data_IF_556334474570
#
_entry.id   IF_556334474570
#
_cell.length_a   1.000
_cell.length_b   1.000
_cell.length_c   1.000
_cell.angle_alpha   90.00
_cell.angle_beta   90.00
_cell.angle_gamma   90.00
#
_symmetry.space_group_name_H-M   'P 1'
#
loop_
_entity.id
_entity.type
_entity.pdbx_description
1 polymer ?
#
# COMPACT_ATOMS: atom_id res chain seq x y z
N UNK A 1 -2.48 5.46 -1.86
CA UNK A 1 -1.56 5.80 -0.85
C UNK A 1 -1.24 4.87 -0.18
N UNK A 2 0.05 4.20 0.01
CA UNK A 2 0.68 2.90 0.57
C UNK A 2 0.94 2.87 1.96
N UNK A 3 1.33 4.07 2.73
CA UNK A 3 1.86 4.08 4.25
C UNK A 3 0.65 5.76 4.50
N UNK A 4 0.29 5.59 5.39
CA UNK A 4 -0.93 6.72 6.17
C UNK A 4 0.07 6.52 7.75
N UNK A 5 0.29 8.15 8.02
CA UNK A 5 0.30 8.66 9.87
C UNK A 5 -1.19 8.78 9.87
N UNK A 6 -2.10 8.67 9.51
CA UNK A 6 -3.50 9.21 9.78
C UNK A 6 -4.16 7.96 10.66
N UNK A 7 -3.49 6.53 10.03
CA UNK A 7 -4.15 5.36 10.48
C UNK A 7 -5.25 5.25 9.50
N UNK A 8 -5.29 3.82 9.56
CA UNK A 8 -6.42 3.00 8.94
C UNK A 8 -7.08 2.23 9.50
N UNK A 9 -8.22 2.24 10.30
CA UNK A 9 -9.38 1.25 10.88
C UNK A 9 -9.69 -0.04 9.76
N UNK A 10 -9.16 -1.22 10.41
CA UNK A 10 -9.90 -2.57 9.83
C UNK A 10 -11.37 -2.80 10.21
N UNK A 11 -12.08 -3.96 9.28
CA UNK A 11 -13.14 -4.05 9.81
C UNK A 11 -13.24 -5.30 11.14
N UNK A 12 -12.07 -5.79 10.91
CA UNK A 12 -11.42 -6.28 12.39
C UNK A 12 -11.42 -5.76 13.71
N UNK A 13 -11.66 -4.01 13.86
CA UNK A 13 -10.76 -3.45 14.70
C UNK A 13 -9.74 -3.01 14.99
N UNK A 14 -8.96 -3.53 14.18
CA UNK A 14 -7.87 -3.58 14.00
C UNK A 14 -7.28 -1.77 13.84
N UNK A 15 -6.28 -1.17 14.48
CA UNK A 15 -6.06 0.22 13.68
C UNK A 15 -4.46 0.02 13.63
N UNK A 16 -4.32 0.32 11.99
CA UNK A 16 -2.48 -0.05 11.30
C UNK A 16 -2.86 1.48 10.76
N UNK A 17 -0.89 2.29 11.77
CA UNK A 17 -0.47 3.05 11.11
C UNK A 17 0.75 3.33 10.78
N UNK A 18 1.68 4.09 10.50
CA UNK A 18 2.97 4.06 9.91
C UNK A 18 3.07 5.34 10.36
N UNK A 19 4.40 5.82 10.72
CA UNK A 19 5.08 6.40 11.07
C UNK A 19 5.19 7.80 10.21
N UNK A 20 5.04 7.62 8.88
CA UNK A 20 5.53 8.39 7.76
C UNK A 20 4.44 8.16 6.26
N UNK A 21 3.64 9.11 5.86
CA UNK A 21 3.28 8.89 4.18
C UNK A 21 3.71 8.54 3.24
N UNK A 22 3.62 7.93 2.26
CA UNK A 22 4.26 6.90 1.20
C UNK A 22 3.07 6.53 0.03
N UNK A 23 3.72 6.78 -1.03
CA UNK A 23 2.74 6.70 -2.58
C UNK A 23 3.43 5.71 -3.50
N UNK A 24 2.62 5.87 -4.17
CA UNK A 24 3.77 4.63 -5.22
C UNK A 24 2.83 5.23 -7.15
N UNK A 25 3.70 6.00 -7.42
CA UNK A 25 3.26 6.50 -9.15
C UNK A 25 2.95 5.20 -9.84
N UNK A 26 1.51 5.57 -10.42
CA UNK A 26 0.67 5.10 -11.32
C UNK A 26 0.11 5.60 -12.59
N UNK A 27 0.07 4.77 -13.65
CA UNK A 27 0.01 5.32 -15.36
C UNK A 27 -1.85 5.33 -14.79
N UNK A 28 -2.01 5.75 -16.46
CA UNK A 28 -3.42 5.72 -17.02
C UNK A 28 -4.33 4.59 -16.81
N UNK A 29 -3.37 3.31 -17.23
CA UNK A 29 -3.84 2.02 -16.68
C UNK A 29 -3.85 1.08 -15.37
N UNK A 30 -3.41 1.73 -14.29
CA UNK A 30 -3.24 1.68 -12.73
C UNK A 30 -2.57 1.01 -12.60
N UNK A 31 -1.26 1.02 -13.46
CA UNK A 31 0.04 0.09 -13.50
C UNK A 31 0.87 0.58 -12.49
N UNK A 32 1.94 0.33 -11.40
CA UNK A 32 3.14 1.04 -11.00
C UNK A 32 3.80 1.57 -12.31
N UNK A 33 4.63 2.44 -12.28
CA UNK A 33 5.45 3.15 -12.78
C UNK A 33 6.63 2.53 -12.82
N UNK A 34 6.78 2.18 -11.01
CA UNK A 34 8.28 2.22 -10.80
C UNK A 34 8.36 0.18 -11.05
N UNK A 35 9.21 -0.47 -10.94
CA UNK A 35 9.75 -1.69 -10.99
C UNK A 35 10.40 -2.33 -9.13
N UNK A 36 10.11 -1.25 -8.24
CA UNK A 36 10.57 -1.81 -6.94
C UNK A 36 9.79 -1.15 -5.98
N UNK A 37 9.33 -1.33 -4.88
CA UNK A 37 8.82 -0.83 -3.67
C UNK A 37 9.74 -0.94 -2.97
N UNK A 38 9.72 -0.13 -1.63
CA UNK A 38 10.43 0.03 -0.68
C UNK A 38 9.24 0.24 0.73
N UNK A 39 9.72 -0.54 1.32
CA UNK A 39 9.63 -0.66 2.82
C UNK A 39 8.30 -1.42 2.85
N UNK A 40 6.97 -1.61 4.13
CA UNK A 40 6.06 -2.28 4.34
C UNK A 40 4.92 -1.72 3.55
N UNK A 41 3.61 -2.07 3.21
CA UNK A 41 2.46 -2.02 2.45
C UNK A 41 1.45 -2.47 3.39
N UNK A 42 0.70 -1.63 2.87
CA UNK A 42 -0.79 -2.10 3.59
C UNK A 42 -1.78 -3.08 2.92
N UNK A 43 -2.47 -4.37 3.50
CA UNK A 43 -3.33 -5.42 2.47
C UNK A 43 -4.29 -4.90 1.95
N UNK A 44 -4.71 -3.63 2.32
CA UNK A 44 -5.97 -2.71 1.75
C UNK A 44 -5.83 -2.86 0.23
N UNK A 45 -4.41 -2.62 -0.26
CA UNK A 45 -4.11 -2.51 -1.82
C UNK A 45 -4.48 -3.68 -2.62
N UNK A 46 -4.82 -4.56 -1.72
CA UNK A 46 -5.31 -5.87 -2.38
C UNK A 46 -6.79 -5.91 -2.89
N UNK A 47 -7.64 -5.45 -2.64
CA UNK A 47 -9.21 -5.07 -2.40
C UNK A 47 -8.97 -4.03 -3.62
N UNK A 48 -8.12 -2.90 -3.51
CA UNK A 48 -8.55 -2.12 -4.32
C UNK A 48 -7.82 -2.15 -5.70
N UNK A 49 -7.83 -3.53 -6.30
CA UNK A 49 -6.62 -4.21 -7.73
C UNK A 49 -5.30 -3.77 -7.70
N UNK A 50 -4.96 -3.46 -6.48
CA UNK A 50 -3.19 -3.10 -6.66
C UNK A 50 -2.56 -4.23 -6.97
N UNK A 51 -2.70 -5.44 -7.39
CA UNK A 51 -2.11 -6.72 -6.91
C UNK A 51 -0.46 -6.31 -7.70
N UNK A 52 -0.09 -5.66 -8.93
CA UNK A 52 1.43 -5.65 -8.80
C UNK A 52 2.05 -5.36 -7.70
N UNK A 53 1.48 -3.86 -6.77
CA UNK A 53 2.07 -3.29 -5.44
C UNK A 53 2.31 -4.03 -4.67
N UNK A 54 0.77 -5.23 -4.18
CA UNK A 54 1.07 -5.83 -3.21
C UNK A 54 2.80 -7.33 -3.76
N UNK A 55 2.47 -7.78 -4.98
CA UNK A 55 3.62 -8.32 -5.24
C UNK A 55 4.77 -7.98 -5.52
N UNK A 56 5.26 -7.04 -5.69
CA UNK A 56 6.48 -6.13 -5.96
C UNK A 56 6.84 -5.83 -4.01
N UNK A 57 6.21 -5.70 -2.99
CA UNK A 57 6.24 -5.30 -2.19
C UNK A 57 7.47 -6.16 -1.14
N UNK A 58 8.09 -6.12 -0.44
CA UNK A 58 9.03 -6.88 0.22
C UNK A 58 8.28 -7.71 2.01
N UNK A 59 7.18 -6.90 1.81
CA UNK A 59 6.24 -7.07 3.35
C UNK A 59 4.95 -6.20 3.20
N UNK A 60 4.06 -6.96 4.01
CA UNK A 60 2.88 -7.00 3.51
C UNK A 60 1.93 -6.98 4.98
N UNK A 61 1.51 -5.96 5.56
CA UNK A 61 0.59 -5.86 6.39
C UNK A 61 -0.51 -5.08 6.81
#
# INVERSE_FOLDING_TARGET
MVRTRKGVRRPDGSLIRFDGNAAVLLNNKQEPIGTRIFGPVTRELRSEKFMKIVSLAPEVL
#
